data_IF_352616452160
#
_entry.id   IF_352616452160
#
_cell.length_a   1.000
_cell.length_b   1.000
_cell.length_c   1.000
_cell.angle_alpha   90.00
_cell.angle_beta   90.00
_cell.angle_gamma   90.00
#
_symmetry.space_group_name_H-M   'P 1'
#
loop_
_entity.id
_entity.type
_entity.pdbx_description
1 polymer ?
#
# COMPACT_ATOMS: atom_id res chain seq x y z
N UNK A 1 -5.06 -19.18 15.58
CA UNK A 1 -4.36 -19.23 14.44
C UNK A 1 -3.41 -20.22 14.49
N UNK A 2 -3.19 -21.01 13.34
CA UNK A 2 -1.93 -21.67 13.42
C UNK A 2 -1.16 -20.86 12.71
N UNK A 3 0.12 -20.88 12.98
CA UNK A 3 1.41 -20.32 11.93
C UNK A 3 1.03 -20.31 10.49
N UNK A 4 0.68 -19.26 9.91
CA UNK A 4 0.58 -19.37 8.17
C UNK A 4 1.56 -19.55 7.57
N UNK A 5 1.57 -20.78 6.49
CA UNK A 5 2.86 -21.04 6.03
C UNK A 5 2.57 -20.24 4.63
N UNK A 6 3.26 -18.54 4.35
CA UNK A 6 3.13 -18.12 3.73
C UNK A 6 3.68 -18.41 2.23
N UNK A 7 4.40 -19.20 2.13
CA UNK A 7 5.10 -19.87 0.74
C UNK A 7 3.85 -20.30 -0.03
N UNK A 8 3.39 -21.41 0.60
CA UNK A 8 2.05 -22.52 0.32
C UNK A 8 0.86 -21.61 0.01
N UNK A 9 0.88 -20.70 0.93
CA UNK A 9 -0.21 -19.68 0.39
C UNK A 9 -0.39 -18.76 -0.44
N UNK A 10 0.76 -18.19 -0.88
CA UNK A 10 1.07 -17.67 -1.65
C UNK A 10 0.49 -18.54 -3.10
N UNK A 11 1.65 -19.79 -3.24
CA UNK A 11 1.63 -20.85 -4.22
C UNK A 11 -0.06 -20.98 -4.90
N UNK A 12 -0.91 -21.33 -3.69
CA UNK A 12 -2.12 -21.71 -3.62
C UNK A 12 -2.75 -20.01 -4.28
N UNK A 13 -2.94 -19.08 -3.56
CA UNK A 13 -3.72 -17.87 -4.50
C UNK A 13 -3.23 -17.92 -5.56
N UNK A 14 -1.82 -17.98 -6.44
CA UNK A 14 -0.85 -17.36 -7.52
C UNK A 14 -1.98 -18.75 -8.64
N UNK A 15 -2.21 -19.98 -8.00
CA UNK A 15 -2.51 -20.75 -8.66
C UNK A 15 -4.28 -21.12 -8.82
N UNK A 16 -4.91 -20.56 -8.12
CA UNK A 16 -6.43 -20.67 -8.12
C UNK A 16 -6.47 -19.11 -8.72
N UNK A 17 -6.35 -17.96 -8.73
CA UNK A 17 -6.58 -16.64 -8.95
C UNK A 17 -6.17 -16.56 -10.67
N UNK A 18 -4.90 -17.75 -10.94
CA UNK A 18 -4.39 -17.34 -11.93
C UNK A 18 -3.64 -16.07 -12.32
N UNK A 19 -3.09 -15.72 -11.14
CA UNK A 19 -2.35 -14.13 -11.21
C UNK A 19 -0.62 -14.43 -12.15
N UNK A 20 -0.45 -13.43 -12.29
CA UNK A 20 0.81 -13.35 -13.43
C UNK A 20 1.75 -12.59 -12.37
N UNK A 21 1.44 -11.97 -11.02
CA UNK A 21 2.51 -11.64 -10.66
C UNK A 21 2.63 -12.29 -9.08
N UNK A 22 3.76 -12.60 -8.16
CA UNK A 22 2.95 -13.03 -6.76
C UNK A 22 2.65 -11.26 -6.06
N UNK A 23 1.29 -12.30 -4.83
CA UNK A 23 1.04 -11.46 -3.86
C UNK A 23 2.21 -10.89 -3.13
N UNK A 24 2.44 -9.29 -2.86
CA UNK A 24 3.16 -8.70 -2.66
C UNK A 24 2.63 -8.31 -0.93
N UNK A 25 4.05 -8.98 0.06
CA UNK A 25 3.59 -8.76 1.46
C UNK A 25 4.69 -7.43 1.92
N UNK A 26 3.56 -6.79 2.90
CA UNK A 26 4.19 -5.66 3.07
C UNK A 26 4.01 -5.18 4.94
N UNK A 27 5.45 -5.10 5.17
CA UNK A 27 5.12 -4.78 6.77
C UNK A 27 5.60 -3.46 7.38
N UNK A 28 4.69 -2.39 8.02
CA UNK A 28 4.89 -1.06 8.47
C UNK A 28 5.67 -1.68 9.46
N UNK A 29 6.86 -1.03 9.48
CA UNK A 29 8.22 -1.34 10.27
C UNK A 29 7.72 0.16 11.51
N UNK A 30 7.56 0.19 12.92
CA UNK A 30 7.36 1.26 13.57
C UNK A 30 8.88 1.29 14.25
N UNK A 31 10.06 0.80 14.83
CA UNK A 31 11.18 0.59 15.18
C UNK A 31 12.08 0.24 14.54
N UNK A 32 13.24 1.01 14.32
CA UNK A 32 13.94 0.29 13.57
C UNK A 32 15.05 -0.97 14.03
N UNK A 33 14.66 -1.24 14.82
CA UNK A 33 15.49 -2.50 15.89
C UNK A 33 14.47 -3.50 15.31
N UNK A 34 13.19 -3.47 15.17
CA UNK A 34 12.33 -4.50 14.45
C UNK A 34 12.55 -4.72 12.57
N UNK A 35 13.41 -3.61 12.33
CA UNK A 35 14.56 -4.33 10.73
C UNK A 35 14.99 -5.60 10.61
N UNK A 36 14.49 -6.68 10.19
CA UNK A 36 15.24 -8.07 9.99
C UNK A 36 16.37 -8.15 9.43
N UNK A 37 17.67 -8.62 10.28
CA UNK A 37 18.85 -8.59 9.57
C UNK A 37 18.84 -9.21 8.85
N UNK A 38 19.82 -9.36 7.70
CA UNK A 38 19.92 -10.11 6.55
C UNK A 38 19.33 -8.79 5.32
N UNK A 39 18.37 -8.46 5.43
CA UNK A 39 16.89 -8.18 4.22
C UNK A 39 17.96 -6.35 4.28
N UNK A 40 18.50 -6.00 2.81
CA UNK A 40 19.12 -5.14 2.37
C UNK A 40 18.12 -3.45 2.07
N UNK A 41 18.59 -2.38 2.34
CA UNK A 41 18.12 -1.81 2.29
C UNK A 41 18.23 -1.12 0.86
N UNK A 42 16.80 -0.41 0.07
CA UNK A 42 16.86 0.07 -0.93
C UNK A 42 17.68 0.59 -1.71
N UNK A 43 18.52 0.59 -2.46
CA UNK A 43 19.48 1.13 -3.18
C UNK A 43 19.19 2.75 -3.43
N UNK A 44 18.48 2.67 -4.29
CA UNK A 44 18.43 3.83 -5.03
C UNK A 44 16.65 4.35 -4.99
N UNK A 45 16.46 5.71 -4.36
CA UNK A 45 14.99 6.27 -4.47
C UNK A 45 14.47 6.07 -5.35
N UNK A 46 12.94 5.50 -4.96
CA UNK A 46 12.02 5.14 -6.13
C UNK A 46 10.42 5.88 -5.70
N UNK A 47 9.17 6.25 -6.04
CA UNK A 47 8.24 5.86 -6.01
C UNK A 47 7.58 4.73 -5.16
N UNK A 48 6.42 4.78 -4.37
CA UNK A 48 6.14 3.46 -3.12
C UNK A 48 5.39 2.51 -4.29
N UNK A 49 4.33 3.02 -5.53
CA UNK A 49 4.19 2.10 -6.10
C UNK A 49 4.90 1.78 -7.04
N UNK A 50 6.05 1.87 -7.21
CA UNK A 50 6.86 1.15 -8.50
C UNK A 50 7.48 0.07 -7.14
N UNK A 51 8.01 0.45 -5.71
CA UNK A 51 8.77 -0.54 -4.94
C UNK A 51 7.57 -1.79 -4.84
N UNK A 52 5.96 -1.94 -5.22
CA UNK A 52 5.33 -2.74 -4.96
C UNK A 52 5.70 -3.84 -6.66
N UNK A 53 5.95 -2.91 -7.56
CA UNK A 53 6.52 -3.91 -8.37
C UNK A 53 7.62 -4.27 -8.67
N UNK A 54 8.70 -3.80 -7.75
CA UNK A 54 10.18 -4.67 -7.66
C UNK A 54 9.91 -5.58 -7.09
N UNK A 55 9.22 -5.80 -5.63
CA UNK A 55 8.81 -6.95 -5.07
C UNK A 55 8.17 -7.60 -5.73
N UNK A 56 6.75 -7.37 -6.47
CA UNK A 56 6.20 -8.35 -7.52
C UNK A 56 7.55 -9.09 -8.30
N UNK A 57 8.43 -8.58 -8.30
CA UNK A 57 9.87 -9.02 -9.35
C UNK A 57 10.38 -10.27 -8.62
N UNK A 58 10.20 -10.43 -7.24
CA UNK A 58 11.01 -11.15 -6.74
C UNK A 58 11.59 -10.99 -5.75
N UNK A 59 12.01 -9.57 -5.63
CA UNK A 59 12.76 -8.69 -4.44
C UNK A 59 12.72 -8.18 -2.96
N UNK A 60 13.05 -8.69 -2.27
CA UNK A 60 13.25 -8.49 -0.83
C UNK A 60 13.75 -7.30 0.02
N UNK A 61 13.65 -6.44 0.61
CA UNK A 61 14.09 -5.02 0.55
C UNK A 61 13.05 -4.20 1.83
N UNK A 62 13.66 -3.24 2.61
CA UNK A 62 13.35 -2.05 3.08
C UNK A 62 13.66 -1.09 2.92
N UNK A 63 12.36 0.07 2.94
CA UNK A 63 12.66 1.77 2.66
C UNK A 63 12.44 2.62 3.72
N UNK A 64 13.30 3.34 3.99
CA UNK A 64 13.54 4.66 4.61
C UNK A 64 12.73 5.64 4.40
N UNK A 65 12.16 6.22 4.92
CA UNK A 65 11.71 8.05 4.07
C UNK A 65 12.83 8.66 3.32
N UNK A 66 14.09 8.64 3.02
CA UNK A 66 14.65 8.89 2.15
C UNK A 66 14.58 8.07 1.11
N UNK A 67 14.31 6.84 0.73
CA UNK A 67 14.06 6.12 -0.44
C UNK A 67 13.03 6.20 -1.03
N UNK A 68 11.90 7.05 -0.63
CA UNK A 68 10.80 7.03 -1.27
C UNK A 68 10.56 8.93 -1.80
N UNK A 69 10.81 8.63 -3.10
CA UNK A 69 10.70 9.60 -4.28
C UNK A 69 9.47 10.55 -4.31
N UNK A 70 8.20 9.57 -3.47
CA UNK A 70 7.05 10.18 -3.34
C UNK A 70 6.45 11.08 -2.29
N UNK A 71 6.92 12.22 -2.20
CA UNK A 71 6.48 12.80 -0.14
C UNK A 71 5.52 12.21 0.27
N UNK A 72 4.40 12.44 -0.88
CA UNK A 72 2.76 12.16 -0.74
C UNK A 72 2.82 10.49 0.06
N UNK A 73 2.88 9.85 -0.99
CA UNK A 73 3.41 8.26 -1.02
C UNK A 73 4.09 7.91 0.67
N UNK A 74 4.85 8.72 0.89
CA UNK A 74 5.56 9.04 2.30
C UNK A 74 4.91 9.06 3.88
N UNK A 75 4.06 10.00 3.18
CA UNK A 75 3.19 10.74 4.18
C UNK A 75 2.13 9.96 4.73
N UNK A 76 1.32 9.13 3.43
CA UNK A 76 0.42 8.01 3.53
C UNK A 76 0.94 6.66 3.98
N UNK A 77 2.06 6.65 4.46
CA UNK A 77 2.83 5.80 4.73
C UNK A 77 3.34 5.91 6.77
N UNK A 78 2.84 7.09 6.83
CA UNK A 78 3.24 7.20 8.34
C UNK A 78 5.14 7.85 8.47
N UNK A 79 5.60 7.58 7.29
CA UNK A 79 6.98 8.25 7.81
C UNK A 79 7.51 9.39 7.55
N UNK A 80 6.55 10.30 6.72
CA UNK A 80 6.65 12.01 7.12
C UNK A 80 5.63 12.59 7.47
N UNK A 81 5.56 13.40 7.54
CA UNK A 81 4.77 14.64 7.97
C UNK A 81 4.18 14.62 6.15
N UNK A 82 2.56 14.72 6.86
CA UNK A 82 1.96 14.80 5.57
C UNK A 82 1.91 16.53 5.15
N UNK A 83 2.22 17.03 3.49
CA UNK A 83 2.27 17.98 3.20
C UNK A 83 1.28 18.75 3.46
N UNK A 84 1.24 20.68 3.51
CA UNK A 84 0.31 21.42 4.26
C UNK A 84 -0.29 21.74 3.23
N UNK A 85 -0.29 21.41 1.98
CA UNK A 85 -1.49 21.75 0.51
C UNK A 85 -2.48 20.35 0.69
N UNK A 86 -1.80 19.48 0.66
CA UNK A 86 -2.75 18.25 1.16
C UNK A 86 -3.41 18.34 2.58
N UNK A 87 -3.15 18.86 3.61
CA UNK A 87 -3.89 19.07 4.48
C UNK A 87 -5.13 20.43 4.65
N UNK A 88 -4.40 21.01 3.60
CA UNK A 88 -5.48 22.36 3.32
C UNK A 88 -6.67 21.65 2.49
N UNK A 89 -6.48 20.84 1.94
CA UNK A 89 -7.32 20.22 0.60
C UNK A 89 -6.95 20.88 -0.98
N UNK A 90 -6.18 21.91 -0.40
CA UNK A 90 -5.37 22.90 -1.81
C UNK A 90 -5.46 21.77 -3.03
N UNK A 91 -4.41 20.67 -2.68
CA UNK A 91 -4.01 19.73 -3.44
C UNK A 91 -4.90 18.57 -4.12
N UNK A 92 -6.02 18.62 -3.64
CA UNK A 92 -7.27 18.18 -4.46
C UNK A 92 -7.85 18.91 -5.18
N UNK A 93 -8.39 20.81 -5.47
CA UNK A 93 -8.35 21.64 -5.74
C UNK A 93 -7.78 21.58 -6.95
N UNK A 94 -6.55 21.32 -6.63
CA UNK A 94 -5.64 22.15 -7.69
C UNK A 94 -5.51 20.54 -8.78
N UNK A 95 -5.78 19.46 -8.59
CA UNK A 95 -5.52 18.23 -9.46
C UNK A 95 -6.92 18.03 -9.84
N UNK A 96 -8.00 18.81 -9.57
CA UNK A 96 -9.47 18.38 -10.44
C UNK A 96 -10.21 17.61 -9.80
N UNK A 97 -9.48 16.58 -8.68
CA UNK A 97 -9.97 15.46 -8.23
C UNK A 97 -11.35 16.12 -7.31
N UNK A 98 -11.37 17.42 -6.48
CA UNK A 98 -12.58 17.98 -6.03
C UNK A 98 -12.78 19.19 -6.38
N UNK A 99 -14.09 19.17 -6.98
CA UNK A 99 -14.54 20.83 -7.41
C UNK A 99 -14.57 21.91 -6.58
N UNK A 100 -13.92 22.01 -5.45
CA UNK A 100 -14.54 22.94 -4.12
C UNK A 100 -13.68 22.49 -2.74
N UNK A 101 -12.88 23.12 -2.27
CA UNK A 101 -12.63 22.95 -1.26
C UNK A 101 -13.27 22.37 0.21
N UNK A 102 -14.44 22.75 0.19
CA UNK A 102 -15.40 22.28 1.04
C UNK A 102 -15.60 20.87 0.61
N UNK A 103 -15.30 20.13 -0.45
CA UNK A 103 -15.50 19.03 -1.02
C UNK A 103 -14.14 18.16 -0.76
N UNK A 104 -12.73 18.88 -0.81
CA UNK A 104 -11.43 18.19 -0.60
C UNK A 104 -11.52 17.79 1.01
N UNK A 105 -11.97 18.89 1.53
CA UNK A 105 -11.77 18.94 3.19
C UNK A 105 -12.52 17.58 3.81
N UNK A 106 -14.28 17.55 3.80
CA UNK A 106 -14.86 15.95 3.35
C UNK A 106 -14.11 14.98 2.98
N UNK A 107 -13.50 14.67 2.11
CA UNK A 107 -12.90 13.64 1.34
C UNK A 107 -11.50 13.88 2.43
N UNK A 108 -10.60 14.68 3.19
CA UNK A 108 -9.37 14.32 4.02
C UNK A 108 -10.44 13.49 5.47
N UNK A 109 -11.22 14.52 5.77
CA UNK A 109 -12.00 13.48 6.91
C UNK A 109 -12.41 12.17 7.19
N UNK A 110 -12.82 11.87 5.64
CA UNK A 110 -13.15 10.15 5.49
C UNK A 110 -11.56 9.25 5.35
N UNK A 111 -10.09 10.30 5.03
CA UNK A 111 -9.32 9.06 4.82
C UNK A 111 -8.80 8.43 6.21
N UNK A 112 -8.07 7.36 5.96
CA UNK A 112 -7.85 6.59 6.68
C UNK A 112 -6.11 7.30 6.75
N UNK A 113 -6.04 7.27 7.93
CA UNK A 113 -4.66 8.17 8.35
C UNK A 113 -3.73 7.41 8.97
N UNK A 114 -2.49 7.30 8.59
CA UNK A 114 -1.18 6.89 9.52
C UNK A 114 -0.72 8.24 10.49
N UNK A 115 -0.53 8.09 11.78
CA UNK A 115 0.07 9.15 12.53
C UNK A 115 1.34 9.68 11.52
N UNK A 116 1.62 10.63 11.73
CA UNK A 116 2.78 11.62 11.15
C UNK A 116 3.67 11.01 11.84
N UNK A 117 5.16 10.27 11.22
CA UNK A 117 6.18 10.00 11.52
C UNK A 117 6.21 8.70 12.43
N UNK A 118 4.98 7.54 12.42
CA UNK A 118 4.58 6.53 13.26
C UNK A 118 5.43 5.28 12.76
N UNK A 119 6.07 5.60 11.26
CA UNK A 119 6.62 4.06 10.52
C UNK A 119 7.81 5.06 10.60
N UNK A 120 9.01 4.19 10.80
CA UNK A 120 10.46 4.29 10.55
C UNK A 120 10.63 3.70 8.99
N UNK A 121 10.29 2.50 8.71
CA UNK A 121 10.78 2.06 7.45
C UNK A 121 9.56 0.56 6.51
N UNK A 122 9.67 0.46 5.65
CA UNK A 122 8.56 0.18 5.13
C UNK A 122 9.26 -1.06 4.63
N UNK A 123 8.68 -2.52 4.88
CA UNK A 123 9.31 -3.91 4.26
C UNK A 123 8.24 -4.19 3.14
N UNK A 124 8.66 -4.53 1.77
CA UNK A 124 8.14 -5.41 0.82
C UNK A 124 8.85 -6.31 0.57
N UNK A 125 7.85 -7.81 -0.24
CA UNK A 125 8.66 -8.75 0.01
C UNK A 125 7.81 -9.44 -1.14
N UNK A 126 7.47 -10.78 -1.89
CA UNK A 126 7.00 -11.30 -2.09
C UNK A 126 6.48 -12.11 -1.63
N UNK A 127 5.24 -12.48 -0.71
CA UNK A 127 4.43 -13.38 0.21
C UNK A 127 5.51 -14.42 0.41
N UNK A 128 5.88 -14.84 -0.50
CA UNK A 128 6.32 -16.32 -0.33
C UNK A 128 8.04 -16.31 0.45
N UNK A 129 8.33 -15.32 0.46
CA UNK A 129 10.20 -14.66 0.98
C UNK A 129 9.57 -13.48 2.05
N UNK A 130 8.65 -13.52 2.70
CA UNK A 130 8.40 -12.60 3.61
C UNK A 130 9.10 -12.82 4.66
N UNK A 131 10.11 -11.69 5.28
CA UNK A 131 11.08 -12.27 6.41
C UNK A 131 10.00 -12.26 8.04
N UNK A 132 9.40 -11.16 7.90
CA UNK A 132 8.09 -11.25 8.54
C UNK A 132 6.87 -11.07 8.53
N UNK A 133 5.90 -11.45 9.74
CA UNK A 133 4.37 -11.28 9.49
C UNK A 133 3.58 -10.07 8.66
N UNK A 134 3.70 -10.45 7.80
CA UNK A 134 3.07 -9.02 6.83
C UNK A 134 1.89 -8.31 7.35
N UNK A 135 1.41 -6.69 7.41
CA UNK A 135 0.44 -6.22 8.07
C UNK A 135 -0.72 -6.09 6.67
N UNK A 136 -0.11 -6.16 5.77
CA UNK A 136 -0.59 -5.42 4.17
C UNK A 136 -0.20 -6.56 3.02
N UNK A 137 -1.41 -7.16 2.47
CA UNK A 137 -0.72 -8.28 1.18
C UNK A 137 -1.71 -7.59 0.11
N UNK A 138 -0.65 -6.86 -0.75
CA UNK A 138 -1.27 -6.60 -2.13
C UNK A 138 -1.03 -7.63 -3.01
N UNK A 139 -2.75 -7.81 -3.66
CA UNK A 139 -2.92 -8.64 -5.08
C UNK A 139 -3.30 -7.84 -6.00
N UNK A 140 -2.54 -7.93 -7.24
CA UNK A 140 -2.12 -7.37 -8.62
C UNK A 140 -3.32 -8.26 -9.44
N UNK A 141 -4.42 -8.06 -9.57
CA UNK A 141 -5.47 -8.85 -10.45
C UNK A 141 -6.62 -8.32 -10.95
N UNK A 142 -7.24 -9.02 -11.92
CA UNK A 142 -8.43 -8.04 -13.04
C UNK A 142 -9.44 -7.95 -11.77
N UNK A 143 -10.78 -7.17 -12.09
CA UNK A 143 -12.14 -7.40 -11.19
C UNK A 143 -12.78 -8.79 -10.94
N UNK A 144 -12.91 -9.66 -11.99
CA UNK A 144 -13.55 -10.53 -11.42
C UNK A 144 -12.83 -11.59 -10.16
N UNK A 145 -11.65 -11.56 -10.34
CA UNK A 145 -11.10 -12.02 -9.26
C UNK A 145 -10.30 -11.48 -7.87
N UNK A 146 -10.72 -10.16 -7.74
CA UNK A 146 -10.78 -9.12 -6.98
C UNK A 146 -11.92 -9.52 -5.85
N UNK A 147 -13.31 -10.19 -6.88
CA UNK A 147 -14.41 -10.33 -6.02
C UNK A 147 -14.45 -11.87 -6.28
N UNK A 148 -13.71 -12.89 -6.37
CA UNK A 148 -13.39 -14.05 -5.75
C UNK A 148 -12.64 -13.67 -4.25
N UNK A 149 -11.71 -13.07 -4.47
CA UNK A 149 -11.11 -12.99 -3.31
C UNK A 149 -11.77 -12.01 -2.11
N UNK A 150 -12.59 -11.29 -2.37
CA UNK A 150 -13.57 -10.62 -1.60
C UNK A 150 -14.86 -11.86 -1.01
N UNK A 151 -15.10 -12.56 -1.83
CA UNK A 151 -15.99 -13.78 -1.42
C UNK A 151 -15.44 -14.58 -0.21
N UNK A 152 -14.33 -14.92 -0.52
CA UNK A 152 -13.34 -15.79 -0.19
C UNK A 152 -13.08 -15.33 1.31
N UNK A 153 -13.00 -14.11 1.42
CA UNK A 153 -13.08 -13.14 2.73
C UNK A 153 -13.82 -13.08 3.85
N UNK A 154 -15.25 -14.03 3.68
CA UNK A 154 -16.12 -13.88 4.21
C UNK A 154 -16.76 -15.81 4.50
N UNK A 155 -16.27 -16.20 3.62
CA UNK A 155 -16.38 -17.81 3.60
C UNK A 155 -16.72 -18.44 4.63
N UNK A 156 -16.20 -17.83 6.02
CA UNK A 156 -16.17 -18.60 7.00
C UNK A 156 -16.94 -17.89 8.04
N UNK A 157 -16.74 -16.27 7.93
CA UNK A 157 -17.70 -15.40 8.76
C UNK A 157 -18.65 -14.90 8.35
N UNK A 158 -19.42 -15.11 7.45
CA UNK A 158 -20.50 -14.23 6.35
C UNK A 158 -20.58 -12.95 7.07
N UNK A 159 -19.53 -11.68 7.28
CA UNK A 159 -19.51 -10.45 7.39
C UNK A 159 -19.37 -9.74 6.56
N UNK A 160 -19.36 -8.49 6.79
CA UNK A 160 -19.64 -7.46 5.85
C UNK A 160 -18.01 -7.13 5.18
N UNK A 161 -17.25 -6.76 3.96
CA UNK A 161 -16.67 -6.72 4.10
C UNK A 161 -16.25 -5.05 3.71
N UNK A 162 -15.14 -4.63 4.08
CA UNK A 162 -15.30 -2.85 4.30
C UNK A 162 -14.59 -2.41 2.90
N UNK A 163 -15.14 -1.95 2.22
CA UNK A 163 -14.40 -1.72 1.22
C UNK A 163 -13.87 -0.08 0.80
N UNK A 164 -12.66 0.24 0.57
CA UNK A 164 -12.41 1.87 -0.01
C UNK A 164 -12.01 2.22 -1.42
N UNK A 165 -12.77 2.64 -1.84
CA UNK A 165 -12.40 3.77 -3.17
C UNK A 165 -11.62 5.00 -3.18
N UNK A 166 -10.57 5.51 -3.93
CA UNK A 166 -10.42 6.68 -3.94
C UNK A 166 -10.61 6.55 -5.40
N UNK A 167 -10.73 8.24 -5.82
CA UNK A 167 -10.74 8.72 -7.37
C UNK A 167 -9.11 8.69 -7.75
N UNK A 168 -8.58 8.07 -9.23
CA UNK A 168 -7.73 8.70 -9.28
C UNK A 168 -7.30 9.83 -9.86
N UNK A 169 -6.55 10.61 -9.01
CA UNK A 169 -6.21 11.99 -9.79
C UNK A 169 -6.29 12.18 -10.82
N UNK A 170 -7.11 12.84 -11.43
CA UNK A 170 -7.00 13.17 -12.61
C UNK A 170 -6.17 14.06 -13.25
N UNK A 171 -5.61 13.58 -14.34
CA UNK A 171 -4.47 13.99 -14.92
C UNK A 171 -5.24 15.14 -15.84
N UNK A 172 -6.43 15.35 -15.74
CA UNK A 172 -7.09 16.64 -16.91
C UNK A 172 -6.35 17.69 -16.77
N UNK A 173 -5.68 18.31 -17.79
CA UNK A 173 -5.54 19.91 -17.71
C UNK A 173 -6.70 20.78 -17.03
N UNK A 174 -6.42 21.63 -16.53
CA UNK A 174 -6.86 22.74 -16.37
C UNK A 174 -7.12 23.32 -17.63
N UNK A 175 -8.69 22.98 -18.47
CA UNK A 175 -9.12 24.16 -19.69
C UNK A 175 -8.77 25.87 -18.83
N UNK A 176 -8.31 26.37 -18.72
CA UNK A 176 -8.25 27.79 -18.54
C UNK A 176 -8.83 28.26 -19.46
#
# INVERSE_FOLDING_TARGET
MGKVEYAAAQKKLVEILGLKFPPVAITLIRRAEDIPQGVAELDKPMFYCGMIKYAMLGKVFYAKEDKHSCKRGAAALGLVDIPRDELTGEFYLNKASCSSLRAAVRFLAELPSLEPRSICATLLSPLEKTPLDPDVVIIETIGRRAFEVMHASIFDTGEKVESWMSAPGSSAPRQQ
#
